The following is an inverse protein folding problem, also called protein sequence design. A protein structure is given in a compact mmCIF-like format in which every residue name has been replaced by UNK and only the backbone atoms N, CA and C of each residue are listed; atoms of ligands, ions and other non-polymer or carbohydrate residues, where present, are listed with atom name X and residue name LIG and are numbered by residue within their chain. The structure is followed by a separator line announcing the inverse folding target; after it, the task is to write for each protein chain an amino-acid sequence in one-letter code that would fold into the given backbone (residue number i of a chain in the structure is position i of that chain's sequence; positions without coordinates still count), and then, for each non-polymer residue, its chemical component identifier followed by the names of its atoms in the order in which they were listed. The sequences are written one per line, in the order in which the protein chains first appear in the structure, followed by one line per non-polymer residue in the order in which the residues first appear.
data_IF_108171668468
#
_entry.id   IF_108171668468
#
_cell.length_a   1.000
_cell.length_b   1.000
_cell.length_c   1.000
_cell.angle_alpha   90.00
_cell.angle_beta   90.00
_cell.angle_gamma   90.00
#
_symmetry.space_group_name_H-M   'P 1'
#
loop_
_entity.id
_entity.type
_entity.pdbx_description
1 polymer ?
#
# COMPACT_ATOMS: atom_id res chain seq x y z
N UNK A 1 0.88 -11.57 -12.77
CA UNK A 1 1.59 -10.82 -11.93
C UNK A 1 0.72 -9.86 -11.08
N UNK A 2 0.23 -9.53 -9.97
CA UNK A 2 -0.64 -8.56 -9.03
C UNK A 2 -0.16 -8.52 -7.85
N UNK A 3 0.82 -7.25 -8.32
CA UNK A 3 1.29 -6.26 -7.25
C UNK A 3 0.25 -5.07 -7.05
N UNK A 4 0.03 -5.26 -5.66
CA UNK A 4 -1.49 -4.39 -4.80
C UNK A 4 -0.84 -3.89 -4.02
N UNK A 5 -1.03 -2.27 -4.07
CA UNK A 5 -0.77 -1.01 -2.66
C UNK A 5 -1.58 -0.61 -2.20
N UNK A 6 -1.56 -1.22 -0.95
CA UNK A 6 -2.49 -0.23 0.56
C UNK A 6 -1.73 -0.57 1.69
N UNK A 7 -2.13 0.30 2.08
CA UNK A 7 -1.62 1.14 3.64
C UNK A 7 -1.84 -0.16 5.01
N UNK A 8 -3.25 -0.29 4.89
CA UNK A 8 -3.36 -1.46 6.06
C UNK A 8 -4.12 -2.86 5.88
N UNK A 9 -4.68 -2.93 4.90
CA UNK A 9 -4.97 -4.26 4.48
C UNK A 9 -4.37 -5.12 3.48
N UNK A 10 -3.11 -5.18 3.80
CA UNK A 10 -2.28 -5.94 3.13
C UNK A 10 -2.69 -7.63 3.44
N UNK A 11 -3.00 -7.71 4.48
CA UNK A 11 -3.14 -9.53 4.92
C UNK A 11 -3.91 -10.18 4.10
N UNK A 12 -5.33 -8.82 3.89
CA UNK A 12 -6.41 -9.53 3.67
C UNK A 12 -6.56 -9.68 2.04
N UNK A 13 -5.60 -8.84 1.23
CA UNK A 13 -5.21 -8.55 -0.40
C UNK A 13 -4.99 -10.41 -0.56
N UNK A 14 -3.34 -10.80 0.17
CA UNK A 14 -2.42 -12.28 0.15
C UNK A 14 -3.93 -13.25 0.05
N UNK A 15 -4.97 -12.96 1.30
CA UNK A 15 -5.87 -13.93 1.43
C UNK A 15 -7.00 -14.24 0.31
N UNK A 16 -7.25 -12.61 -0.50
CA UNK A 16 -7.86 -12.73 -1.81
C UNK A 16 -7.16 -13.14 -3.27
N UNK A 17 -5.98 -14.00 -2.55
CA UNK A 17 -4.93 -13.83 -3.72
C UNK A 17 -3.90 -12.87 -4.51
N UNK A 18 -3.46 -11.97 -4.05
CA UNK A 18 -2.95 -10.92 -4.21
C UNK A 18 -1.51 -12.03 -4.60
N UNK A 19 -0.58 -11.76 -5.35
CA UNK A 19 0.98 -12.38 -5.18
C UNK A 19 1.75 -11.38 -4.42
N UNK A 20 1.62 -10.14 -4.55
CA UNK A 20 2.26 -9.11 -3.44
C UNK A 20 1.42 -8.13 -3.34
N UNK A 21 0.90 -7.93 -1.62
CA UNK A 21 0.69 -6.67 -1.49
C UNK A 21 1.72 -4.90 -0.71
N UNK A 22 1.72 -4.25 -0.60
CA UNK A 22 3.04 -3.10 -0.71
C UNK A 22 1.89 -2.64 0.46
N UNK A 23 2.15 -1.78 1.48
CA UNK A 23 1.31 -0.71 2.27
C UNK A 23 2.43 0.70 2.50
N UNK A 24 2.04 1.71 2.39
CA UNK A 24 2.71 2.58 2.55
C UNK A 24 1.71 3.61 4.06
N UNK A 25 2.80 3.41 4.98
CA UNK A 25 1.95 4.70 6.24
C UNK A 25 3.25 4.99 7.02
N UNK A 26 2.99 6.24 7.03
CA UNK A 26 4.11 7.15 7.89
C UNK A 26 4.66 6.95 9.73
N UNK A 27 2.96 6.14 9.99
CA UNK A 27 2.78 5.41 11.24
C UNK A 27 3.78 4.80 12.11
N UNK A 28 4.61 4.88 12.86
CA UNK A 28 5.64 3.87 13.56
C UNK A 28 5.22 2.99 14.10
N UNK A 29 3.80 3.31 14.81
CA UNK A 29 2.75 2.12 15.43
C UNK A 29 2.68 1.33 14.99
N UNK A 30 2.24 1.37 13.27
CA UNK A 30 1.14 0.77 12.48
C UNK A 30 2.10 -0.28 11.31
N UNK A 31 4.21 0.26 11.30
CA UNK A 31 4.97 -0.40 11.20
C UNK A 31 5.05 -1.19 11.94
N UNK A 32 5.29 -1.17 13.24
CA UNK A 32 5.56 -2.23 14.88
C UNK A 32 4.49 -3.24 14.82
N UNK A 33 3.20 -2.74 14.83
CA UNK A 33 1.99 -3.65 14.82
C UNK A 33 1.98 -4.88 13.66
N UNK A 34 1.66 -4.52 12.16
CA UNK A 34 2.35 -5.42 10.94
C UNK A 34 3.05 -6.07 11.51
N UNK A 35 4.88 -5.65 11.62
CA UNK A 35 6.13 -6.40 12.04
C UNK A 35 5.48 -7.59 12.86
N UNK A 36 4.62 -6.89 14.26
CA UNK A 36 4.66 -8.03 15.13
C UNK A 36 3.41 -9.04 14.84
N UNK A 37 3.05 -8.80 13.84
CA UNK A 37 1.78 -9.92 12.72
C UNK A 37 2.36 -10.91 11.99
N UNK A 38 3.32 -10.10 11.41
CA UNK A 38 3.91 -10.96 9.65
C UNK A 38 5.02 -11.82 11.18
N UNK A 39 5.40 -11.70 11.59
CA UNK A 39 6.70 -12.45 12.84
C UNK A 39 5.51 -13.47 13.34
N UNK A 40 4.09 -13.11 13.88
CA UNK A 40 3.38 -14.51 14.01
C UNK A 40 3.06 -15.35 12.93
N UNK A 41 2.85 -14.91 11.93
CA UNK A 41 2.54 -15.54 10.78
C UNK A 41 3.40 -16.34 9.84
N UNK A 42 4.62 -16.77 10.86
CA UNK A 42 5.69 -17.12 9.89
C UNK A 42 6.73 -16.75 9.23
N UNK A 43 6.74 -15.08 9.25
CA UNK A 43 7.31 -14.45 8.62
C UNK A 43 7.23 -14.49 7.04
N UNK A 44 5.60 -14.59 7.10
CA UNK A 44 5.49 -14.55 5.29
C UNK A 44 5.85 -13.01 4.85
N UNK A 45 6.47 -13.06 3.34
CA UNK A 45 7.50 -12.40 2.82
C UNK A 45 6.29 -12.01 1.45
N UNK A 46 5.15 -12.11 1.62
CA UNK A 46 4.21 -12.29 0.73
C UNK A 46 2.98 -10.06 0.51
N UNK A 47 3.77 -9.90 2.26
CA UNK A 47 2.70 -8.36 2.68
C UNK A 47 4.37 -8.19 3.13
N UNK A 48 4.23 -6.10 2.57
CA UNK A 48 5.10 -5.17 3.21
C UNK A 48 4.04 -3.93 3.66
N UNK A 49 4.76 -3.57 4.94
CA UNK A 49 4.81 -1.89 5.18
C UNK A 49 5.83 -1.36 5.32
N UNK A 50 5.95 -0.02 4.22
CA UNK A 50 6.60 0.79 4.16
C UNK A 50 6.43 1.75 5.31
N UNK A 51 7.37 2.79 5.74
CA UNK A 51 7.23 3.76 6.79
C UNK A 51 7.36 5.27 5.73
N UNK A 52 6.61 5.41 5.16
CA UNK A 52 6.80 6.08 3.25
C UNK A 52 5.12 6.69 3.69
N UNK A 53 5.09 8.06 2.93
CA UNK A 53 4.32 9.11 2.98
C UNK A 53 3.93 8.56 1.28
N UNK A 54 2.53 8.83 0.89
CA UNK A 54 2.20 8.45 -0.75
C UNK A 54 3.28 9.50 -1.43
N UNK A 55 3.43 11.33 -1.06
CA UNK A 55 3.89 12.18 -1.53
C UNK A 55 5.66 11.79 -1.86
N UNK A 56 6.19 10.90 -1.35
CA UNK A 56 7.27 10.15 -1.10
C UNK A 56 7.73 9.19 -2.52
N UNK A 57 6.75 8.74 -2.71
CA UNK A 57 6.84 7.63 -4.10
C UNK A 57 7.12 8.23 -5.33
N UNK A 58 7.58 8.23 -5.98
CA UNK A 58 8.31 8.10 -7.66
C UNK A 58 6.86 7.38 -8.08
N UNK A 59 6.73 8.08 -9.65
CA UNK A 59 5.58 7.70 -10.24
C UNK A 59 5.98 5.84 -10.90
N UNK A 60 5.94 4.81 -10.19
CA UNK A 60 6.30 3.92 -10.21
C UNK A 60 5.55 2.80 -11.49
N UNK A 61 4.76 3.25 -11.67
CA UNK A 61 3.53 2.59 -12.47
C UNK A 61 3.66 1.12 -12.31
N UNK A 62 3.63 0.20 -11.37
CA UNK A 62 3.92 -0.95 -11.18
C UNK A 62 2.80 -1.37 -10.43
N UNK A 63 2.28 -1.26 -9.89
CA UNK A 63 1.07 -1.69 -9.60
C UNK A 63 -0.42 -2.08 -10.11
N UNK A 64 -0.72 -3.13 -10.58
CA UNK A 64 -1.97 -3.59 -11.09
C UNK A 64 -3.25 -3.09 -10.48
N UNK A 65 -3.36 -2.89 -8.88
CA UNK A 65 -4.38 -2.33 -8.34
C UNK A 65 -4.08 -1.68 -7.19
N UNK A 66 -4.57 -0.06 -6.96
CA UNK A 66 -3.90 1.19 -6.04
C UNK A 66 -5.24 0.71 -4.58
N UNK A 67 -5.02 0.84 -3.39
CA UNK A 67 -6.35 1.54 -2.56
C UNK A 67 -5.55 2.67 -1.81
N UNK A 68 -6.65 3.63 -2.39
CA UNK A 68 -6.77 4.83 -0.74
C UNK A 68 -7.71 4.54 -0.14
N UNK A 69 -8.28 4.47 1.14
CA UNK A 69 -9.12 4.01 2.03
C UNK A 69 -8.55 4.64 3.11
N UNK A 70 -9.81 6.00 3.72
CA UNK A 70 -9.45 6.66 4.50
C UNK A 70 -8.31 8.10 4.98
N UNK A 71 -8.02 8.14 3.16
CA UNK A 71 -6.88 8.94 3.19
C UNK A 71 -7.12 10.01 2.24
N UNK A 72 -8.05 10.23 1.30
CA UNK A 72 -8.20 11.29 0.51
C UNK A 72 -8.83 12.71 1.24
N UNK A 73 -10.17 12.70 2.45
CA UNK A 73 -9.97 13.53 2.88
C UNK A 73 -8.75 14.89 3.98
N UNK A 74 -8.01 13.92 3.97
CA UNK A 74 -6.75 14.69 4.96
C UNK A 74 -5.87 15.60 4.18
N UNK A 75 -6.19 15.29 2.96
CA UNK A 75 -5.21 15.50 1.81
C UNK A 75 -5.54 16.76 1.30
N UNK A 76 -4.78 17.98 1.49
CA UNK A 76 -4.81 19.19 1.33
C UNK A 76 -4.84 19.45 -0.24
N UNK A 77 -4.60 19.30 -1.41
CA UNK A 77 -5.21 19.06 -2.81
C UNK A 77 -5.59 17.39 -3.01
N UNK A 78 -6.81 17.09 -2.74
CA UNK A 78 -7.50 15.96 -3.60
C UNK A 78 -6.85 15.47 -4.70
N UNK A 79 -7.14 16.24 -5.88
CA UNK A 79 -6.74 16.34 -7.39
C UNK A 79 -5.59 15.32 -7.63
N UNK A 80 -4.57 15.97 -6.72
CA UNK A 80 -3.25 15.75 -6.47
C UNK A 80 -2.87 14.46 -6.17
N UNK A 81 -3.91 13.81 -5.37
CA UNK A 81 -3.72 12.93 -4.18
C UNK A 81 -4.34 11.66 -5.63
N UNK A 82 -5.10 12.19 -6.27
CA UNK A 82 -5.69 11.00 -7.18
C UNK A 82 -4.90 10.94 -8.59
N UNK A 83 -3.54 11.95 -8.74
CA UNK A 83 -2.65 11.64 -10.01
C UNK A 83 -2.17 11.15 -9.11
N UNK A 84 -1.26 10.96 -7.95
CA UNK A 84 -0.18 10.49 -7.02
C UNK A 84 -0.77 9.35 -6.99
N UNK A 85 -1.83 9.00 -6.76
CA UNK A 85 -2.37 7.31 -7.16
C UNK A 85 -2.14 6.46 -8.56
N UNK A 86 -2.84 7.50 -9.41
CA UNK A 86 -2.57 7.05 -10.98
C UNK A 86 -1.34 6.59 -11.28
N UNK A 87 -0.28 7.47 -11.16
CA UNK A 87 0.92 7.19 -11.23
C UNK A 87 1.76 6.26 -10.19
N UNK A 88 1.23 5.49 -9.63
CA UNK A 88 1.50 3.57 -9.26
C UNK A 88 0.65 2.80 -10.21
N UNK A 89 0.00 3.00 -10.85
CA UNK A 89 -1.04 2.01 -11.61
C UNK A 89 -0.13 2.00 -12.87
N UNK A 90 -0.32 0.55 -13.32
CA UNK A 90 0.34 0.31 -15.08
C UNK A 90 -0.62 0.53 -15.42
N UNK A 91 -0.78 0.65 -17.37
CA UNK A 91 -1.83 1.04 -18.03
C UNK A 91 -2.59 -0.23 -17.92
N UNK A 92 -3.75 -0.07 -18.02
CA UNK A 92 -4.91 -0.73 -17.73
C UNK A 92 -5.03 -1.07 -16.10
N UNK A 93 -4.41 -1.01 -15.03
CA UNK A 93 -4.98 -0.79 -13.63
C UNK A 93 -5.46 -0.17 -13.36
#
# INVERSE_FOLDING_TARGET
MSAAAAAITCGEMIGAGAHLAVGIDPTQLFLCQFEAVRKLLGNDQRAHLLPLGIEQLPALKAFDTVFSMGVLYHRRSPLEHLWQLKDQLVNGG
#
